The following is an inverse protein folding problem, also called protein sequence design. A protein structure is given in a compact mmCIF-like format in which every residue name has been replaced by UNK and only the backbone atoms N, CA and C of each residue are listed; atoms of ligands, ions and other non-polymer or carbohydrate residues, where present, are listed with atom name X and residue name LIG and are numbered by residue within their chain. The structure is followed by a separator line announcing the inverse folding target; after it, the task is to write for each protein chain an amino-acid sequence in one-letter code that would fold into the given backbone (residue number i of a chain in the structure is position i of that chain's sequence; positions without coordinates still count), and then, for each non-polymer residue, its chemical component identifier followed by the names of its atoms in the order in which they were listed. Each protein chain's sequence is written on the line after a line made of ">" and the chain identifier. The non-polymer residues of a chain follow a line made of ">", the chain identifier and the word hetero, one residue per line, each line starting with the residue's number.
data_IF_188190326863
#
_entry.id   IF_188190326863
#
_cell.length_a   1.000
_cell.length_b   1.000
_cell.length_c   1.000
_cell.angle_alpha   90.00
_cell.angle_beta   90.00
_cell.angle_gamma   90.00
#
_symmetry.space_group_name_H-M   'P 1'
#
loop_
_entity.id
_entity.type
_entity.pdbx_description
1 polymer ?
#
# COMPACT_ATOMS: atom_id res chain seq x y z
N UNK A 1 -24.47 -21.85 -23.26
CA UNK A 1 -24.65 -22.33 -22.34
C UNK A 1 -23.67 -21.71 -21.66
N UNK A 2 -23.72 -21.09 -20.23
CA UNK A 2 -23.02 -20.35 -19.93
C UNK A 2 -21.98 -21.57 -19.45
N UNK A 3 -20.32 -21.23 -19.81
CA UNK A 3 -19.64 -21.98 -18.57
C UNK A 3 -19.46 -21.93 -16.99
N UNK A 4 -20.15 -22.98 -16.53
CA UNK A 4 -20.52 -22.75 -15.16
C UNK A 4 -18.97 -22.81 -14.09
N UNK A 5 -18.50 -24.04 -15.07
CA UNK A 5 -17.25 -24.49 -14.48
C UNK A 5 -16.07 -23.31 -14.29
N UNK A 6 -15.94 -22.42 -15.46
CA UNK A 6 -15.28 -21.36 -15.94
C UNK A 6 -15.58 -20.20 -14.94
N UNK A 7 -16.50 -20.37 -14.99
CA UNK A 7 -17.13 -19.14 -13.88
C UNK A 7 -16.67 -19.15 -12.55
N UNK A 8 -17.04 -20.51 -12.19
CA UNK A 8 -16.58 -20.98 -10.71
C UNK A 8 -15.29 -20.87 -10.02
N UNK A 9 -13.91 -21.31 -11.72
CA UNK A 9 -12.63 -21.37 -11.30
C UNK A 9 -12.26 -19.98 -11.46
N UNK A 10 -12.76 -19.19 -12.09
CA UNK A 10 -12.78 -17.69 -11.65
C UNK A 10 -12.53 -17.00 -10.52
N UNK A 11 -14.08 -17.54 -9.96
CA UNK A 11 -14.44 -16.65 -8.29
C UNK A 11 -13.48 -17.36 -7.67
N UNK A 12 -13.15 -18.39 -7.38
CA UNK A 12 -12.05 -18.90 -6.59
C UNK A 12 -11.00 -18.63 -6.50
N UNK A 13 -10.40 -18.34 -8.16
CA UNK A 13 -9.15 -17.76 -8.20
C UNK A 13 -9.07 -15.92 -7.97
N UNK A 14 -10.34 -15.45 -7.67
CA UNK A 14 -10.35 -13.95 -7.01
C UNK A 14 -10.71 -14.05 -5.41
N UNK A 15 -11.21 -15.07 -4.96
CA UNK A 15 -11.67 -15.27 -3.61
C UNK A 15 -10.19 -15.26 -2.94
N UNK A 16 -9.21 -16.49 -3.46
CA UNK A 16 -7.85 -16.41 -3.07
C UNK A 16 -7.03 -15.36 -2.81
N UNK A 17 -7.02 -14.67 -4.22
CA UNK A 17 -6.42 -12.81 -3.82
C UNK A 17 -7.09 -12.19 -3.06
N UNK A 18 -8.56 -11.75 -2.69
CA UNK A 18 -8.93 -11.57 -1.71
C UNK A 18 -8.14 -11.86 -0.45
N UNK A 19 -8.34 -13.17 0.25
CA UNK A 19 -7.65 -13.37 0.81
C UNK A 19 -5.94 -13.14 1.38
N UNK A 20 -5.43 -13.02 -0.11
CA UNK A 20 -4.11 -12.75 0.47
C UNK A 20 -4.22 -11.00 0.28
N UNK A 21 -4.93 -10.13 -0.25
CA UNK A 21 -4.57 -9.01 0.22
C UNK A 21 -5.28 -8.66 1.26
N UNK A 22 -6.26 -9.21 1.85
CA UNK A 22 -6.64 -8.90 3.49
C UNK A 22 -5.48 -9.34 4.28
N UNK A 23 -4.83 -10.41 4.15
CA UNK A 23 -3.53 -10.98 5.14
C UNK A 23 -2.44 -9.44 5.16
N UNK A 24 -2.22 -9.28 3.63
CA UNK A 24 -1.08 -8.48 3.15
C UNK A 24 -1.84 -7.12 3.88
N UNK A 25 -3.29 -6.59 3.56
CA UNK A 25 -3.24 -5.08 4.71
C UNK A 25 -3.61 -5.02 6.31
N UNK A 26 -4.13 -6.65 7.06
CA UNK A 26 -3.31 -6.97 8.26
C UNK A 26 -2.23 -6.89 8.79
N UNK A 27 -1.21 -7.62 7.65
CA UNK A 27 0.11 -7.42 8.20
C UNK A 27 1.04 -6.21 7.83
N UNK A 28 0.34 -5.12 7.51
CA UNK A 28 0.93 -3.81 6.69
C UNK A 28 1.77 -3.99 5.79
N UNK A 29 2.23 -5.41 5.08
CA UNK A 29 3.11 -5.36 4.00
C UNK A 29 2.71 -4.83 3.03
N UNK A 30 2.54 -3.62 2.48
CA UNK A 30 2.02 -2.57 1.80
C UNK A 30 3.04 -2.22 0.26
N UNK A 31 4.11 -3.10 0.13
CA UNK A 31 5.06 -3.02 -0.45
C UNK A 31 5.12 -4.09 -1.55
N UNK A 32 4.20 -5.10 -1.23
CA UNK A 32 3.63 -6.30 -2.18
C UNK A 32 2.21 -6.06 -2.70
N UNK A 33 1.70 -5.13 -2.39
CA UNK A 33 0.02 -5.06 -2.37
C UNK A 33 0.01 -4.31 -4.19
N UNK A 34 0.69 -3.57 -4.69
CA UNK A 34 0.33 -3.12 -5.87
C UNK A 34 0.80 -4.68 -6.55
N UNK A 35 1.21 -5.24 -7.20
CA UNK A 35 1.66 -6.50 -7.91
C UNK A 35 0.42 -7.48 -7.48
N UNK A 36 -0.14 -7.62 -6.19
CA UNK A 36 -1.70 -8.79 -5.77
C UNK A 36 -2.37 -8.25 -6.70
N UNK A 37 -2.97 -6.37 -6.23
CA UNK A 37 -3.66 -6.06 -7.10
C UNK A 37 -3.97 -5.86 -8.60
N UNK A 38 -2.80 -5.79 -9.84
CA UNK A 38 -3.01 -5.90 -10.69
C UNK A 38 -3.10 -7.72 -11.45
N UNK A 39 -2.74 -8.21 -10.61
CA UNK A 39 -3.14 -10.04 -10.70
C UNK A 39 -4.77 -9.95 -10.37
N UNK A 40 -5.17 -9.28 -9.31
CA UNK A 40 -6.74 -9.18 -9.34
C UNK A 40 -7.31 -8.91 -10.61
N UNK A 41 -7.21 -7.55 -11.16
CA UNK A 41 -7.17 -7.08 -12.43
C UNK A 41 -7.15 -7.74 -13.59
N UNK A 42 -6.32 -8.69 -13.70
CA UNK A 42 -6.27 -9.48 -14.96
C UNK A 42 -6.82 -10.55 -14.80
N UNK A 43 -7.73 -11.19 -13.33
CA UNK A 43 -8.86 -11.92 -13.56
C UNK A 43 -9.95 -11.44 -13.47
N UNK A 44 -10.39 -9.62 -13.06
CA UNK A 44 -11.38 -9.58 -13.19
C UNK A 44 -11.46 -9.12 -15.03
N UNK A 45 -10.76 -8.88 -15.61
CA UNK A 45 -10.60 -8.80 -16.76
C UNK A 45 -11.31 -10.01 -17.70
N UNK A 46 -11.04 -11.01 -17.05
CA UNK A 46 -11.40 -12.32 -17.57
C UNK A 46 -12.91 -12.65 -17.55
N UNK A 47 -13.27 -12.18 -16.15
CA UNK A 47 -14.82 -12.46 -15.46
C UNK A 47 -15.79 -11.18 -16.58
N UNK A 48 -15.29 -10.39 -17.45
CA UNK A 48 -16.00 -9.77 -17.77
C UNK A 48 -17.24 -10.54 -18.88
N UNK A 49 -16.22 -10.65 -19.29
CA UNK A 49 -17.43 -12.21 -20.58
C UNK A 49 -18.43 -12.65 -20.31
N UNK A 50 -18.36 -13.00 -18.59
CA UNK A 50 -19.19 -13.16 -18.02
C UNK A 50 -20.53 -11.89 -17.17
N UNK A 51 -20.41 -11.25 -17.29
CA UNK A 51 -20.74 -9.66 -17.21
C UNK A 51 -22.44 -9.50 -16.88
N UNK A 52 -23.00 -10.48 -17.83
CA UNK A 52 -24.26 -10.81 -17.16
C UNK A 52 -24.67 -12.09 -16.50
N UNK A 53 -23.69 -13.01 -16.01
CA UNK A 53 -23.95 -13.82 -15.20
C UNK A 53 -24.09 -13.10 -13.56
N UNK A 54 -25.16 -13.78 -12.91
CA UNK A 54 -26.35 -13.09 -11.71
C UNK A 54 -24.78 -13.34 -10.35
N UNK A 55 -23.66 -14.63 -10.81
CA UNK A 55 -22.92 -15.08 -9.95
C UNK A 55 -22.12 -14.22 -9.98
N UNK A 56 -21.50 -13.71 -10.78
CA UNK A 56 -20.17 -12.80 -11.64
C UNK A 56 -20.52 -11.70 -10.70
N UNK A 57 -21.93 -11.25 -11.48
CA UNK A 57 -22.59 -9.91 -10.15
C UNK A 57 -22.64 -10.02 -9.57
N UNK A 58 -23.09 -10.62 -8.52
CA UNK A 58 -23.39 -10.59 -7.13
C UNK A 58 -21.70 -10.87 -6.30
N UNK A 59 -20.71 -11.44 -6.82
CA UNK A 59 -19.70 -11.42 -6.30
C UNK A 59 -18.64 -10.42 -6.39
N UNK A 60 -18.83 -9.28 -7.31
CA UNK A 60 -18.08 -7.75 -7.70
C UNK A 60 -19.03 -6.96 -6.76
N UNK A 61 -20.48 -7.21 -6.63
CA UNK A 61 -20.97 -6.15 -5.54
C UNK A 61 -20.36 -6.19 -4.23
N UNK A 62 -20.08 -7.60 -3.61
CA UNK A 62 -19.50 -8.12 -2.38
C UNK A 62 -18.20 -7.28 -2.57
N UNK A 63 -17.32 -7.52 -3.53
CA UNK A 63 -15.68 -7.09 -3.95
C UNK A 63 -15.93 -5.85 -3.59
N UNK A 64 -16.62 -5.12 -4.13
CA UNK A 64 -17.01 -3.53 -3.75
C UNK A 64 -16.91 -3.23 -2.01
N UNK A 65 -17.92 -3.94 -1.80
CA UNK A 65 -18.19 -3.44 -0.19
C UNK A 65 -16.99 -3.93 0.85
N UNK A 66 -16.22 -4.96 0.25
CA UNK A 66 -15.09 -5.41 1.05
C UNK A 66 -13.61 -4.79 0.79
N UNK A 67 -13.49 -3.83 -0.63
CA UNK A 67 -12.57 -3.06 -0.83
C UNK A 67 -13.43 -1.57 -0.16
N UNK A 68 -14.52 -0.95 0.23
CA UNK A 68 -14.57 0.02 0.95
C UNK A 68 -14.20 -0.19 2.40
N UNK A 69 -14.19 -1.03 2.62
CA UNK A 69 -14.11 -1.52 4.41
C UNK A 69 -12.80 -1.61 4.26
N UNK A 70 -11.77 -2.46 3.28
CA UNK A 70 -9.95 -1.86 2.82
C UNK A 70 -9.68 -0.64 3.18
N UNK A 71 -10.18 0.35 2.42
CA UNK A 71 -9.81 1.56 2.08
C UNK A 71 -9.79 2.26 3.44
N UNK A 72 -11.42 2.10 4.35
CA UNK A 72 -11.40 2.79 5.81
C UNK A 72 -9.95 2.41 6.62
N UNK A 73 -9.36 0.97 6.66
CA UNK A 73 -8.22 0.61 7.17
C UNK A 73 -6.99 1.10 6.81
N UNK A 74 -6.60 1.43 5.43
CA UNK A 74 -5.87 1.50 5.12
C UNK A 74 -5.49 3.44 4.81
N UNK A 75 -6.01 4.02 4.89
CA UNK A 75 -6.15 5.49 4.78
C UNK A 75 -5.92 6.06 5.97
N UNK A 76 -6.02 5.88 6.90
CA UNK A 76 -5.42 6.29 8.68
C UNK A 76 -4.28 6.16 8.32
N UNK A 77 -3.73 4.72 8.36
CA UNK A 77 -2.42 4.42 7.89
C UNK A 77 -1.59 5.22 7.37
N UNK A 78 -1.81 4.84 6.51
CA UNK A 78 -0.92 5.93 4.95
C UNK A 78 -0.99 7.36 5.68
N UNK A 79 -1.71 8.14 5.92
CA UNK A 79 -2.04 9.78 6.68
C UNK A 79 -0.83 9.50 8.00
N UNK A 80 -1.00 8.22 8.78
CA UNK A 80 0.58 8.02 9.77
C UNK A 80 1.37 8.03 9.45
N UNK A 81 1.60 7.14 8.27
CA UNK A 81 2.95 7.02 7.53
C UNK A 81 3.44 8.33 7.41
N UNK A 82 2.40 9.03 6.48
CA UNK A 82 3.02 10.58 5.82
C UNK A 82 3.16 11.60 7.29
N UNK A 83 2.60 11.49 8.26
CA UNK A 83 3.31 12.33 9.32
C UNK A 83 4.53 12.00 9.79
N UNK A 84 4.70 10.63 9.95
CA UNK A 84 6.12 10.61 10.60
C UNK A 84 7.30 10.72 9.66
N UNK A 85 7.03 10.14 8.26
CA UNK A 85 7.86 10.61 7.32
C UNK A 85 8.22 12.36 7.34
N UNK A 86 7.19 12.85 7.16
CA UNK A 86 7.25 14.67 7.81
C UNK A 86 8.30 15.07 8.73
N UNK A 87 8.29 14.42 10.13
CA UNK A 87 8.83 14.46 11.22
C UNK A 87 10.18 13.65 10.77
N UNK A 88 10.75 12.74 10.34
CA UNK A 88 11.60 12.11 10.16
C UNK A 88 12.70 13.10 9.09
N UNK A 89 11.92 13.86 8.08
CA UNK A 89 12.47 14.72 7.22
C UNK A 89 12.65 15.79 8.06
N UNK A 90 11.97 16.42 8.88
CA UNK A 90 12.66 17.48 9.85
C UNK A 90 13.79 17.09 10.90
N UNK A 91 13.57 15.64 11.53
CA UNK A 91 14.68 14.94 12.31
C UNK A 91 16.50 15.39 11.39
N UNK A 92 16.09 14.59 10.56
CA UNK A 92 17.71 14.73 9.24
C UNK A 92 17.62 16.03 9.04
N UNK A 93 16.75 17.00 9.04
CA UNK A 93 17.28 18.48 8.97
C UNK A 93 18.18 18.77 9.70
N UNK A 94 16.89 18.53 10.71
CA UNK A 94 18.17 19.17 12.16
C UNK A 94 19.29 18.79 13.01
N UNK A 95 18.98 17.46 12.57
CA UNK A 95 20.65 16.98 12.86
C UNK A 95 21.79 17.41 11.71
N UNK A 96 21.30 17.78 10.71
CA UNK A 96 22.67 18.27 10.09
C UNK A 96 23.02 19.50 10.27
N UNK A 97 21.90 20.73 10.46
CA UNK A 97 21.74 21.80 10.93
C UNK A 97 23.15 21.90 12.13
N UNK A 98 23.06 20.86 13.22
CA UNK A 98 23.64 20.67 14.41
C UNK A 98 25.38 20.16 14.44
N UNK A 99 25.20 19.48 13.12
CA UNK A 99 26.28 18.64 13.12
C UNK A 99 27.45 20.05 12.03
N UNK A 100 26.58 20.82 10.91
CA UNK A 100 27.80 21.93 10.97
C UNK A 100 27.70 23.08 11.73
N UNK A 101 26.92 23.24 12.59
CA UNK A 101 27.43 24.15 13.66
C UNK A 101 28.39 23.79 14.19
N UNK A 102 28.72 22.62 14.76
CA UNK A 102 29.41 21.56 15.56
C UNK A 102 31.21 21.71 14.64
N UNK A 103 30.94 21.47 13.59
CA UNK A 103 32.09 22.03 12.69
C UNK A 103 32.36 22.93 12.50
N UNK A 104 31.72 24.46 12.11
CA UNK A 104 31.87 26.03 12.78
C UNK A 104 32.50 25.96 13.38
N UNK A 105 31.56 25.38 14.61
CA UNK A 105 33.02 26.31 15.89
C UNK A 105 34.30 25.39 16.22
N UNK A 106 33.88 24.02 15.85
CA UNK A 106 35.56 23.54 15.92
C UNK A 106 36.61 24.29 15.02
N UNK A 107 36.35 24.65 13.89
CA UNK A 107 36.95 25.28 13.02
C UNK A 107 37.06 26.73 13.29
N UNK A 108 36.19 27.68 13.72
CA UNK A 108 36.49 28.67 14.77
C UNK A 108 37.68 28.84 15.94
N UNK A 109 37.28 27.60 17.00
CA UNK A 109 38.26 27.15 18.23
C UNK A 109 39.93 27.02 17.68
N UNK A 110 40.10 26.07 16.53
CA UNK A 110 41.58 26.11 15.99
C UNK A 110 41.96 27.37 15.43
N UNK A 111 41.00 27.88 14.70
CA UNK A 111 41.40 29.02 13.94
C UNK A 111 42.16 29.94 15.05
N UNK A 112 41.27 30.77 16.48
CA UNK A 112 41.51 31.39 17.32
C UNK A 112 42.78 30.72 18.14
N UNK A 113 43.12 29.43 18.15
CA UNK A 113 43.92 28.93 18.97
C UNK A 113 45.67 28.83 18.37
N UNK A 114 45.44 29.57 17.13
CA UNK A 114 47.02 29.11 16.25
C UNK A 114 47.49 30.77 15.91
N UNK A 115 46.43 31.79 16.39
CA UNK A 115 47.16 33.39 16.54
C UNK A 115 47.78 33.66 18.06
#
# INVERSE_FOLDING_TARGET
>A
MENIKEIKELIENLDNLEKLIDRIILNEDYEVLPRILEQRKTVLQKMERFSTSDLIINRVKKLLEDDKKRMDKIKPEMEKIKKQLKTTNKGKLAIKNGYMKIQEEITKRKFNSNG
#
